data_IF_613329853439
#
_entry.id   IF_613329853439
#
_cell.length_a   1.000
_cell.length_b   1.000
_cell.length_c   1.000
_cell.angle_alpha   90.00
_cell.angle_beta   90.00
_cell.angle_gamma   90.00
#
_symmetry.space_group_name_H-M   'P 1'
#
loop_
_entity.id
_entity.type
_entity.pdbx_description
1 polymer ?
#
# COMPACT_ATOMS: atom_id res chain seq x y z
N UNK A 1 -1.29 -21.13 1.03
CA UNK A 1 0.20 -20.92 -0.58
C UNK A 1 1.53 -21.70 0.62
N UNK A 2 1.79 -20.98 2.10
CA UNK A 2 2.36 -21.43 3.24
C UNK A 2 2.99 -22.74 3.04
N UNK A 3 2.05 -23.42 2.74
CA UNK A 3 2.23 -25.16 3.14
C UNK A 3 2.82 -25.68 1.54
N UNK A 4 2.48 -25.09 0.99
CA UNK A 4 3.03 -25.39 -0.94
C UNK A 4 4.62 -25.12 -0.44
N UNK A 5 4.61 -24.08 -0.28
CA UNK A 5 6.30 -23.95 -0.21
C UNK A 5 6.73 -24.46 0.72
N UNK A 6 6.41 -24.66 1.46
CA UNK A 6 6.91 -25.68 2.61
C UNK A 6 7.31 -27.40 2.33
N UNK A 7 6.02 -27.90 1.42
CA UNK A 7 6.47 -29.37 0.59
C UNK A 7 7.26 -29.16 -0.41
N UNK A 8 7.43 -27.95 -1.45
CA UNK A 8 7.89 -28.00 -2.76
C UNK A 8 9.57 -27.36 -2.78
N UNK A 9 9.62 -26.38 -1.22
CA UNK A 9 10.98 -25.73 -1.46
C UNK A 9 11.72 -25.88 0.04
N UNK A 10 11.33 -26.62 0.92
CA UNK A 10 11.37 -27.13 2.22
C UNK A 10 11.73 -26.09 2.95
N UNK A 11 11.91 -26.70 4.41
CA UNK A 11 11.77 -25.36 5.80
C UNK A 11 12.07 -24.42 5.47
N UNK A 12 13.53 -23.93 5.09
CA UNK A 12 14.48 -22.92 5.06
C UNK A 12 13.58 -21.93 4.26
N UNK A 13 13.01 -21.94 2.80
CA UNK A 13 11.89 -21.37 2.17
C UNK A 13 11.30 -20.79 2.99
N UNK A 14 10.20 -21.44 3.19
CA UNK A 14 9.12 -21.77 4.06
C UNK A 14 9.67 -20.92 5.13
N UNK A 15 10.18 -20.97 5.90
CA UNK A 15 11.20 -19.76 6.86
C UNK A 15 10.78 -18.28 6.29
N UNK A 16 11.52 -18.14 5.56
CA UNK A 16 11.93 -17.35 4.65
C UNK A 16 10.46 -16.25 3.81
N UNK A 17 9.69 -17.50 3.38
CA UNK A 17 8.38 -16.92 3.07
C UNK A 17 7.26 -15.89 4.06
N UNK A 18 7.38 -16.96 5.35
CA UNK A 18 6.88 -16.34 6.20
C UNK A 18 7.09 -15.20 7.34
N UNK A 19 8.24 -15.24 7.18
CA UNK A 19 8.88 -13.53 7.75
C UNK A 19 8.59 -12.84 6.79
N UNK A 20 8.86 -12.72 5.56
CA UNK A 20 8.65 -11.98 4.43
C UNK A 20 6.78 -11.73 4.89
N UNK A 21 6.32 -12.25 4.73
CA UNK A 21 4.47 -12.03 4.96
C UNK A 21 4.17 -11.68 5.99
N UNK A 22 4.82 -11.98 7.58
CA UNK A 22 4.16 -11.10 8.49
C UNK A 22 5.00 -9.89 8.48
N UNK A 23 6.19 -9.19 8.11
CA UNK A 23 7.03 -8.10 8.01
C UNK A 23 5.66 -7.37 7.32
N UNK A 24 5.10 -7.62 5.83
CA UNK A 24 4.74 -6.99 5.07
C UNK A 24 3.41 -6.96 5.71
N UNK A 25 2.44 -8.05 6.02
CA UNK A 25 1.04 -7.73 6.68
C UNK A 25 1.36 -6.82 8.05
N UNK A 26 2.40 -6.77 9.00
CA UNK A 26 2.39 -5.97 10.13
C UNK A 26 2.43 -4.58 10.01
N UNK A 27 3.65 -3.63 8.80
CA UNK A 27 3.72 -2.82 7.41
C UNK A 27 2.31 -1.93 7.29
N UNK A 28 1.58 -3.37 6.65
CA UNK A 28 0.41 -2.79 5.89
C UNK A 28 -0.75 -2.71 6.68
N UNK A 29 -0.64 -2.51 8.32
CA UNK A 29 -2.01 -2.29 8.55
C UNK A 29 -2.16 -0.97 8.37
N UNK A 30 -0.74 0.09 8.66
CA UNK A 30 -0.71 1.44 8.59
C UNK A 30 -1.62 1.30 7.11
N UNK A 31 -1.44 1.30 6.15
CA UNK A 31 -2.33 1.22 5.01
C UNK A 31 -3.33 1.49 5.09
N UNK A 32 -4.15 0.13 5.76
CA UNK A 32 -5.45 0.68 6.11
C UNK A 32 -6.23 1.44 7.00
N UNK A 33 -5.51 1.88 7.41
CA UNK A 33 -5.74 3.72 8.35
C UNK A 33 -5.96 4.49 7.38
N UNK A 34 -4.88 4.67 6.58
CA UNK A 34 -4.91 5.60 5.67
C UNK A 34 -5.98 5.26 4.99
N UNK A 35 -6.24 4.46 3.95
CA UNK A 35 -7.43 3.87 3.15
C UNK A 35 -8.54 4.40 4.16
N UNK A 36 -9.21 4.21 5.06
CA UNK A 36 -9.84 4.93 6.21
C UNK A 36 -10.39 6.29 5.99
N UNK A 37 -8.87 6.99 7.03
CA UNK A 37 -8.91 8.23 6.55
C UNK A 37 -9.25 8.81 5.27
N UNK A 38 -8.57 8.50 4.02
CA UNK A 38 -8.81 9.12 2.94
C UNK A 38 -10.22 9.10 2.55
N UNK A 39 -10.72 7.70 2.47
CA UNK A 39 -12.43 7.45 2.32
C UNK A 39 -12.99 8.75 3.23
N UNK A 40 -12.73 8.74 4.09
CA UNK A 40 -13.70 9.40 5.11
C UNK A 40 -13.34 11.22 4.45
N UNK A 41 -12.27 11.38 4.38
CA UNK A 41 -11.98 12.67 3.72
C UNK A 41 -12.86 13.14 2.20
N UNK A 42 -12.46 12.38 1.65
CA UNK A 42 -13.01 12.29 -0.19
C UNK A 42 -14.65 12.10 -0.09
N UNK A 43 -14.98 11.78 1.01
CA UNK A 43 -16.47 11.23 1.48
C UNK A 43 -17.02 10.43 0.59
N UNK A 44 -15.90 9.14 0.13
CA UNK A 44 -16.51 8.22 -0.72
C UNK A 44 -17.43 7.57 -0.10
N UNK A 45 -18.57 6.73 -0.55
CA UNK A 45 -19.44 5.93 0.17
C UNK A 45 -19.05 4.29 0.16
N UNK A 46 -19.19 3.76 1.24
CA UNK A 46 -18.79 2.38 1.36
C UNK A 46 -19.20 1.38 -0.03
N UNK A 47 -20.29 1.64 -1.36
CA UNK A 47 -20.56 1.19 -2.29
C UNK A 47 -19.44 1.17 -3.29
N UNK A 48 -18.66 2.34 -3.20
CA UNK A 48 -17.96 2.70 -4.41
C UNK A 48 -16.26 2.59 -3.84
N UNK A 49 -16.17 2.15 -2.76
CA UNK A 49 -14.61 1.63 -1.84
C UNK A 49 -13.89 0.63 -2.51
N UNK A 50 -14.87 -0.42 -2.94
CA UNK A 50 -14.85 -1.63 -3.01
C UNK A 50 -13.55 -1.89 -4.62
N UNK A 51 -14.13 -0.60 -5.38
CA UNK A 51 -13.64 0.02 -6.71
C UNK A 51 -12.35 0.12 -6.50
N UNK A 52 -11.95 1.43 -5.84
CA UNK A 52 -11.21 2.10 -5.95
C UNK A 52 -9.37 0.80 -5.28
N UNK A 53 -10.46 -0.01 -3.88
CA UNK A 53 -9.33 -1.14 -3.16
C UNK A 53 -8.88 -2.10 -4.26
N UNK A 54 -9.98 -2.40 -5.18
CA UNK A 54 -9.69 -3.34 -6.25
C UNK A 54 -8.67 -2.95 -7.08
N UNK A 55 -8.51 -1.58 -7.67
CA UNK A 55 -7.52 -0.97 -8.37
C UNK A 55 -5.95 -0.68 -7.66
N UNK A 56 -6.30 -0.15 -6.67
CA UNK A 56 -5.40 -0.20 -5.84
C UNK A 56 -4.28 -1.42 -5.34
N UNK A 57 -5.42 -2.52 -5.10
CA UNK A 57 -4.63 -3.82 -4.59
C UNK A 57 -3.77 -3.98 -6.04
N UNK A 58 -4.34 -4.16 -7.32
CA UNK A 58 -3.91 -4.51 -8.50
C UNK A 58 -2.78 -3.70 -8.97
N UNK A 59 -3.02 -2.14 -8.78
CA UNK A 59 -1.82 -1.53 -9.08
C UNK A 59 -0.48 -1.54 -8.19
N UNK A 60 -0.72 -1.59 -6.78
CA UNK A 60 0.36 -2.14 -5.63
C UNK A 60 1.03 -3.24 -5.87
N UNK A 61 0.32 -4.79 -6.44
CA UNK A 61 0.97 -5.91 -6.90
C UNK A 61 1.74 -5.88 -8.12
N UNK A 62 1.73 -4.48 -8.80
CA UNK A 62 2.18 -4.64 -10.38
C UNK A 62 3.56 -3.83 -9.83
N UNK A 63 3.59 -2.52 -9.18
CA UNK A 63 4.34 -1.99 -8.49
C UNK A 63 5.27 -2.39 -7.96
N UNK A 64 5.12 -3.20 -6.63
CA UNK A 64 5.79 -4.36 -5.86
C UNK A 64 6.76 -5.36 -6.74
N UNK A 65 5.92 -5.53 -7.47
CA UNK A 65 6.48 -6.75 -8.23
C UNK A 65 7.69 -5.95 -9.30
N UNK A 66 7.87 -4.65 -9.48
CA UNK A 66 8.32 -3.90 -10.46
C UNK A 66 9.65 -3.62 -9.15
N UNK A 67 9.38 -3.22 -8.00
CA UNK A 67 10.38 -2.58 -7.09
C UNK A 67 10.81 -4.11 -6.48
N UNK A 68 10.30 -5.14 -6.04
CA UNK A 68 11.44 -6.18 -5.62
C UNK A 68 12.14 -6.63 -7.20
N UNK A 69 11.85 -6.93 -8.19
CA UNK A 69 12.06 -6.95 -9.37
C UNK A 69 13.58 -6.14 -10.09
N UNK A 70 13.82 -4.84 -9.65
CA UNK A 70 14.65 -4.05 -9.81
C UNK A 70 15.69 -3.85 -8.32
N UNK A 71 14.75 -4.02 -7.60
CA UNK A 71 15.56 -4.02 -6.04
C UNK A 71 16.40 -5.15 -5.82
N UNK A 72 16.03 -6.88 -6.52
CA UNK A 72 16.86 -7.69 -6.34
C UNK A 72 18.06 -7.80 -7.20
N UNK A 73 17.70 -7.38 -9.00
CA UNK A 73 18.56 -6.79 -9.31
C UNK A 73 19.63 -5.76 -9.53
N UNK A 74 19.43 -4.88 -8.25
CA UNK A 74 20.45 -3.62 -7.95
C UNK A 74 21.11 -4.38 -6.63
N UNK A 75 20.66 -5.41 -6.02
CA UNK A 75 21.39 -5.55 -4.55
C UNK A 75 22.21 -6.81 -5.47
N UNK A 76 22.19 -7.55 -6.01
CA UNK A 76 22.78 -8.90 -6.75
C UNK A 76 24.13 -8.30 -7.56
N UNK A 77 23.90 -6.68 -8.22
CA UNK A 77 25.09 -6.43 -8.41
C UNK A 77 26.15 -5.18 -7.74
N UNK A 78 25.30 -4.65 -6.75
CA UNK A 78 25.56 -3.69 -5.41
C UNK A 78 25.20 -4.14 -4.21
N UNK A 79 25.81 -5.48 -3.48
CA UNK A 79 25.34 -5.99 -2.30
C UNK A 79 25.90 -4.61 -1.56
N UNK A 80 26.49 -3.69 -0.98
CA UNK A 80 26.74 -2.73 -0.25
C UNK A 80 25.14 -1.89 -0.04
N UNK A 81 24.53 -1.94 -1.17
CA UNK A 81 22.67 -1.41 -0.81
C UNK A 81 22.03 -1.94 -0.06
N UNK A 82 22.61 -2.98 0.31
CA UNK A 82 21.62 -3.63 1.65
C UNK A 82 21.97 -3.15 2.63
N UNK A 83 23.16 -3.10 2.82
CA UNK A 83 23.68 -2.34 4.56
C UNK A 83 23.09 -0.51 3.98
N UNK A 84 23.13 0.30 2.71
CA UNK A 84 22.68 1.64 2.99
C UNK A 84 21.11 1.41 3.21
N UNK A 85 20.42 0.59 2.93
CA UNK A 85 19.37 0.33 2.97
C UNK A 85 18.63 -0.05 4.42
N UNK A 86 19.70 -0.94 5.18
CA UNK A 86 19.50 -1.14 7.02
C UNK A 86 19.69 0.27 7.09
N UNK A 87 21.08 0.99 7.05
CA UNK A 87 21.04 2.17 7.94
C UNK A 87 19.70 3.49 7.58
N UNK A 88 19.63 3.23 5.77
CA UNK A 88 17.62 3.75 5.75
C UNK A 88 16.74 3.55 6.50
N UNK A 89 16.11 2.47 6.62
CA UNK A 89 15.27 1.79 7.73
C UNK A 89 14.88 2.25 9.45
N UNK A 90 16.64 1.75 9.55
CA UNK A 90 16.68 2.32 11.15
C UNK A 90 16.67 3.68 11.12
N UNK A 91 17.35 5.26 10.45
CA UNK A 91 16.66 6.37 10.14
C UNK A 91 15.32 6.48 10.17
N UNK A 92 14.75 6.21 9.10
CA UNK A 92 13.13 6.18 8.97
C UNK A 92 12.19 5.64 10.49
N UNK A 93 12.85 4.23 11.09
CA UNK A 93 12.66 3.80 12.52
C UNK A 93 12.09 4.88 13.63
N UNK A 94 13.91 5.22 13.35
CA UNK A 94 13.78 6.56 14.63
C UNK A 94 12.71 7.47 14.43
N UNK A 95 13.10 8.26 13.21
CA UNK A 95 12.07 9.24 12.89
C UNK A 95 10.83 8.78 13.02
N UNK A 96 9.96 7.61 12.58
CA UNK A 96 8.74 7.85 13.33
C UNK A 96 8.47 7.68 14.55
N UNK A 97 9.18 7.24 15.54
CA UNK A 97 9.22 7.15 16.83
C UNK A 97 9.04 8.29 17.50
N UNK A 98 9.79 9.35 16.42
CA UNK A 98 10.20 10.71 17.38
C UNK A 98 8.93 11.65 16.63
N UNK A 99 8.32 11.64 15.65
CA UNK A 99 7.20 12.06 15.06
C UNK A 99 6.09 11.44 15.04
N UNK A 100 5.16 11.24 16.17
CA UNK A 100 3.94 10.62 15.77
C UNK A 100 2.89 11.35 15.85
N UNK A 101 2.72 12.65 14.86
CA UNK A 101 1.65 13.50 14.65
C UNK A 101 1.06 13.25 12.63
N UNK A 102 0.30 12.89 12.43
CA UNK A 102 -0.96 13.22 12.34
C UNK A 102 -0.42 13.03 10.27
N UNK A 103 0.12 12.29 10.20
CA UNK A 103 0.57 12.53 8.78
C UNK A 103 -0.03 11.88 7.96
N UNK A 104 -1.33 11.13 8.40
CA UNK A 104 -2.41 10.43 7.05
C UNK A 104 -2.79 11.50 7.06
N UNK A 105 -3.80 12.61 7.31
CA UNK A 105 -4.63 13.54 6.53
C UNK A 105 -3.51 14.52 5.72
N UNK A 106 -2.59 14.78 6.26
CA UNK A 106 -1.40 15.35 5.25
C UNK A 106 -1.09 14.72 3.97
N UNK A 107 -0.77 13.54 3.97
CA UNK A 107 -0.77 12.95 2.60
C UNK A 107 -1.72 13.02 2.06
N UNK A 108 -3.79 12.56 2.57
CA UNK A 108 -4.55 12.48 1.35
C UNK A 108 -4.68 13.85 0.91
N UNK A 109 -4.09 14.93 1.82
CA UNK A 109 -4.44 16.43 1.03
C UNK A 109 -3.40 16.57 0.33
N UNK A 110 -2.30 16.53 0.11
CA UNK A 110 -0.75 16.26 -0.63
C UNK A 110 -1.36 15.88 -1.81
N UNK A 111 -1.66 14.24 -2.05
CA UNK A 111 -1.95 13.90 -3.24
C UNK A 111 -2.39 14.34 -4.22
N UNK A 112 -4.07 14.33 -3.44
CA UNK A 112 -5.24 15.13 -4.21
C UNK A 112 -4.50 16.41 -4.90
N UNK A 113 -3.76 16.76 -4.58
CA UNK A 113 -2.95 18.63 -4.44
C UNK A 113 -2.39 18.17 -5.89
N UNK A 114 -1.42 17.01 -5.45
CA UNK A 114 -0.24 16.77 -6.92
C UNK A 114 -1.43 16.08 -8.09
N UNK A 115 -2.37 15.47 -7.90
CA UNK A 115 -3.48 15.01 -8.65
C UNK A 115 -4.17 16.80 -9.20
N UNK A 116 -4.44 17.54 -8.92
CA UNK A 116 -4.69 19.06 -9.06
C UNK A 116 -3.83 19.56 -10.30
N UNK A 117 -2.53 19.39 -9.89
CA UNK A 117 -1.59 19.89 -11.09
C UNK A 117 -1.37 19.29 -12.24
N UNK A 118 -1.70 17.98 -12.58
CA UNK A 118 -2.09 17.38 -13.26
C UNK A 118 -3.31 17.36 -14.39
N UNK A 119 -4.50 17.38 -13.74
CA UNK A 119 -5.88 17.65 -14.31
C UNK A 119 -6.44 17.61 -13.00
N UNK A 120 -7.45 18.42 -13.62
CA UNK A 120 -8.84 18.92 -12.76
C UNK A 120 -9.44 17.91 -11.93
N UNK A 121 -9.56 18.18 -10.50
CA UNK A 121 -10.43 17.37 -9.61
C UNK A 121 -11.72 17.29 -9.56
N UNK A 122 -12.48 17.02 -10.03
CA UNK A 122 -13.93 17.20 -9.38
C UNK A 122 -14.82 16.80 -8.09
N UNK A 123 -15.14 17.87 -7.19
CA UNK A 123 -15.81 17.35 -5.69
C UNK A 123 -16.48 16.56 -6.20
N UNK A 124 -17.48 16.17 -6.99
CA UNK A 124 -18.55 15.17 -7.37
C UNK A 124 -18.51 14.20 -7.61
N UNK A 125 -18.92 12.96 -7.11
CA UNK A 125 -18.73 11.81 -8.25
C UNK A 125 -19.84 11.54 -9.12
N UNK A 126 -19.62 10.90 -10.23
CA UNK A 126 -20.08 10.43 -11.44
C UNK A 126 -20.16 9.42 -11.72
N UNK A 127 -20.98 8.72 -10.41
CA UNK A 127 -21.32 7.40 -10.31
C UNK A 127 -19.96 6.32 -9.51
N UNK A 128 -19.72 5.30 -10.51
CA UNK A 128 -18.78 4.41 -10.27
C UNK A 128 -17.64 4.74 -11.46
N UNK A 129 -17.54 6.13 -12.07
CA UNK A 129 -16.56 6.37 -13.35
C UNK A 129 -15.30 7.00 -12.39
N UNK A 130 -14.11 6.90 -12.68
CA UNK A 130 -12.74 7.71 -12.35
C UNK A 130 -12.31 8.82 -12.92
N UNK A 131 -13.31 8.83 -14.01
CA UNK A 131 -12.95 10.32 -15.49
C UNK A 131 -14.46 10.98 -15.68
N UNK A 132 -14.82 11.92 -15.06
CA UNK A 132 -16.10 13.10 -16.03
C UNK A 132 -15.25 14.19 -16.55
N UNK A 133 -16.59 14.85 -16.63
CA UNK A 133 -15.87 16.37 -17.48
C UNK A 133 -16.73 17.00 -17.07
N UNK A 134 -15.78 18.80 -16.85
CA UNK A 134 -16.46 19.80 -16.36
C UNK A 134 -15.56 20.60 -17.21
N UNK A 135 -16.73 21.46 -17.92
CA UNK A 135 -16.89 22.53 -18.87
C UNK A 135 -15.76 21.62 -20.44
N UNK A 136 -16.17 20.56 -20.80
CA UNK A 136 -15.71 20.16 -21.60
C UNK A 136 -14.71 19.56 -21.67
N UNK A 137 -13.91 19.88 -20.94
CA UNK A 137 -12.36 18.98 -20.52
C UNK A 137 -12.75 17.77 -19.43
N UNK A 138 -11.94 16.57 -19.92
CA UNK A 138 -11.61 15.59 -18.69
C UNK A 138 -11.09 16.04 -17.45
N UNK A 139 -12.02 15.63 -16.23
CA UNK A 139 -11.41 15.96 -14.52
C UNK A 139 -11.55 14.59 -14.13
N UNK A 140 -10.85 14.58 -13.01
CA UNK A 140 -10.68 13.53 -11.96
C UNK A 140 -11.79 13.38 -11.14
N UNK A 141 -12.68 12.04 -10.82
CA UNK A 141 -13.40 12.21 -10.11
C UNK A 141 -12.81 11.82 -8.62
N UNK A 142 -13.57 11.97 -7.28
CA UNK A 142 -12.49 11.79 -6.15
C UNK A 142 -12.83 10.31 -5.94
N UNK A 143 -13.41 9.52 -6.97
CA UNK A 143 -12.44 7.54 -6.67
C UNK A 143 -11.21 7.90 -7.39
N UNK A 144 -10.98 8.46 -8.70
CA UNK A 144 -9.43 8.65 -9.09
C UNK A 144 -8.51 8.85 -8.18
N UNK A 145 -9.29 10.38 -8.02
CA UNK A 145 -8.09 11.00 -6.51
C UNK A 145 -7.93 9.53 -5.45
N UNK A 146 -8.89 9.17 -5.10
CA UNK A 146 -8.54 8.13 -3.85
C UNK A 146 -7.47 7.29 -4.34
N UNK A 147 -7.66 6.37 -5.65
CA UNK A 147 -6.99 5.58 -6.40
C UNK A 147 -5.97 6.16 -6.34
N UNK A 148 -5.34 7.27 -7.11
CA UNK A 148 -4.15 8.17 -6.84
C UNK A 148 -3.55 8.19 -5.62
N UNK A 149 -4.46 8.61 -4.54
CA UNK A 149 -3.56 8.53 -3.66
C UNK A 149 -2.84 7.22 -2.33
N UNK A 150 -3.77 6.22 -3.29
CA UNK A 150 -4.14 5.25 -2.96
C UNK A 150 -2.34 4.25 -2.94
N UNK A 151 -2.26 4.34 -4.56
CA UNK A 151 -0.93 4.36 -5.28
C UNK A 151 0.02 5.00 -4.83
N UNK A 152 -0.26 6.60 -4.72
CA UNK A 152 1.11 7.01 -4.00
C UNK A 152 2.05 6.81 -2.91
N UNK A 153 0.74 6.26 -1.85
CA UNK A 153 0.87 5.43 -0.45
C UNK A 153 1.38 4.91 -0.33
N UNK A 154 0.90 3.69 -1.34
CA UNK A 154 1.57 2.16 -1.44
C UNK A 154 3.51 2.55 -1.97
N UNK A 155 3.61 3.72 -2.81
CA UNK A 155 4.90 3.94 -3.68
C UNK A 155 5.70 3.95 -2.18
N UNK A 156 5.73 4.54 -1.21
CA UNK A 156 6.21 5.76 -0.58
C UNK A 156 6.61 4.07 0.54
N UNK A 157 5.41 3.28 1.12
CA UNK A 157 5.69 2.59 1.75
C UNK A 157 6.72 1.67 1.30
N UNK A 158 6.42 1.03 -0.16
CA UNK A 158 7.24 -0.25 -0.89
C UNK A 158 9.12 0.00 -0.57
N UNK A 159 8.71 1.75 -0.54
CA UNK A 159 10.25 2.17 -0.39
C UNK A 159 10.99 1.54 1.24
N UNK A 160 10.05 1.52 2.17
CA UNK A 160 11.00 1.37 3.63
C UNK A 160 10.53 -0.43 3.46
N UNK A 161 9.31 -1.40 2.80
CA UNK A 161 8.98 -2.78 2.53
C UNK A 161 9.68 -3.34 2.09
N UNK A 162 10.02 -3.05 0.78
CA UNK A 162 11.11 -4.16 -0.22
C UNK A 162 12.32 -4.24 -0.09
N UNK A 163 13.54 -3.63 0.74
CA UNK A 163 14.60 -3.32 1.27
C UNK A 163 14.01 -4.27 2.15
N UNK A 164 13.30 -4.23 3.76
CA UNK A 164 13.13 -4.96 4.81
C UNK A 164 13.06 -6.62 4.06
N UNK A 165 12.21 -6.70 3.29
CA UNK A 165 11.56 -8.15 3.03
C UNK A 165 13.23 -8.85 2.01
N UNK A 166 13.51 -8.03 1.00
CA UNK A 166 15.02 -8.23 0.46
C UNK A 166 16.12 -9.02 1.65
N UNK A 167 16.42 -8.32 2.71
CA UNK A 167 16.93 -8.45 3.43
C UNK A 167 17.11 -9.56 3.99
N UNK A 168 15.66 -10.63 4.05
CA UNK A 168 15.32 -11.73 4.57
C UNK A 168 15.45 -13.23 3.83
N UNK A 169 14.99 -12.47 2.90
CA UNK A 169 15.02 -13.46 1.74
C UNK A 169 16.02 -12.69 0.20
N UNK A 170 16.83 -14.09 -0.70
CA UNK A 170 17.44 -13.25 -1.55
C UNK A 170 16.62 -14.17 -2.92
N UNK A 171 15.67 -14.48 -2.68
CA UNK A 171 15.03 -15.28 -4.03
C UNK A 171 13.05 -14.33 -3.74
N UNK A 172 13.35 -13.56 -5.17
CA UNK A 172 12.87 -12.79 -5.76
C UNK A 172 11.33 -13.05 -5.35
N UNK A 173 11.17 -14.42 -6.21
CA UNK A 173 9.84 -15.10 -6.25
C UNK A 173 9.38 -15.33 -4.78
N UNK A 174 9.77 -15.73 -3.78
CA UNK A 174 9.51 -15.66 -2.30
C UNK A 174 9.09 -14.36 -1.76
N UNK A 175 10.07 -13.46 -2.14
CA UNK A 175 9.61 -12.22 -2.12
C UNK A 175 8.30 -11.35 -2.05
N UNK A 176 8.80 -11.94 -3.63
CA UNK A 176 7.17 -11.31 -4.15
C UNK A 176 5.42 -12.31 -3.90
N UNK A 177 5.65 -13.15 -3.68
CA UNK A 177 4.89 -14.10 -3.37
C UNK A 177 4.25 -13.52 -2.01
N UNK A 178 5.29 -13.38 -0.77
CA UNK A 178 5.21 -13.35 0.53
C UNK A 178 4.44 -11.85 0.45
N UNK A 179 4.73 -10.83 -0.33
CA UNK A 179 4.17 -9.70 -0.54
C UNK A 179 2.65 -9.26 -0.88
N UNK A 180 2.87 -10.19 -2.19
CA UNK A 180 1.22 -10.37 -2.86
C UNK A 180 -0.08 -11.26 -1.95
N UNK A 181 0.50 -11.83 -1.50
CA UNK A 181 -0.52 -12.71 -0.57
C UNK A 181 -0.97 -11.79 1.00
N UNK A 182 0.47 -11.06 1.50
CA UNK A 182 -0.18 -9.98 2.51
C UNK A 182 -1.33 -9.01 2.27
N UNK A 183 -0.72 -8.41 1.10
CA UNK A 183 -1.42 -7.38 0.14
C UNK A 183 -3.10 -8.06 0.16
N UNK A 184 -3.12 -9.01 -0.56
CA UNK A 184 -4.50 -9.65 -1.23
C UNK A 184 -5.36 -9.66 0.56
N UNK A 185 -4.69 -9.87 1.41
CA UNK A 185 -5.50 -9.88 2.63
C UNK A 185 -5.86 -8.45 3.17
N UNK A 186 -5.32 -7.38 2.91
CA UNK A 186 -5.56 -6.25 3.50
C UNK A 186 -7.08 -5.60 2.73
N UNK A 187 -7.57 -6.21 1.76
CA UNK A 187 -9.06 -5.62 1.21
C UNK A 187 -10.02 -6.35 2.83
N UNK A 188 -9.67 -7.28 2.65
CA UNK A 188 -10.61 -8.19 4.04
C UNK A 188 -10.54 -7.51 5.38
N UNK A 189 -9.17 -6.88 5.72
CA UNK A 189 -8.66 -6.41 6.70
C UNK A 189 -9.32 -4.89 6.81
N UNK A 190 -9.24 -4.11 5.38
CA UNK A 190 -10.32 -3.13 5.41
C UNK A 190 -12.03 -3.06 6.07
N UNK A 191 -12.32 -4.13 5.20
CA UNK A 191 -13.93 -4.32 5.45
C UNK A 191 -14.20 -4.79 7.42
N UNK A 192 -13.37 -5.27 7.41
CA UNK A 192 -13.47 -5.63 8.66
C UNK A 192 -13.06 -4.68 9.61
N UNK A 193 -12.33 -3.67 9.84
CA UNK A 193 -12.28 -2.32 10.23
C UNK A 193 -13.34 -1.60 10.02
N UNK A 194 -13.60 -1.63 8.96
CA UNK A 194 -14.54 -0.36 8.30
C UNK A 194 -16.02 -1.23 9.36
N UNK A 195 -16.47 -1.98 9.80
CA UNK A 195 -17.41 -2.92 9.92
C UNK A 195 -17.25 -2.44 11.49
N UNK A 196 -16.25 -2.64 12.13
CA UNK A 196 -15.57 -2.60 13.49
C UNK A 196 -16.06 -1.01 14.08
N UNK A 197 -15.46 -0.11 13.21
CA UNK A 197 -16.11 1.33 13.69
C UNK A 197 -17.49 1.88 13.61
N UNK A 198 -18.45 1.18 12.96
CA UNK A 198 -19.80 1.28 12.35
C UNK A 198 -20.24 0.99 13.90
N UNK A 199 -20.13 -0.48 14.40
CA UNK A 199 -20.58 -1.37 15.75
C UNK A 199 -20.10 -0.67 16.96
N UNK A 200 -18.78 0.01 17.14
CA UNK A 200 -18.21 0.78 18.07
C UNK A 200 -18.94 2.23 18.13
N UNK A 201 -19.11 2.96 17.26
CA UNK A 201 -20.25 4.05 17.23
C UNK A 201 -21.19 3.96 17.95
N UNK A 202 -22.21 3.06 17.79
CA UNK A 202 -23.05 2.47 18.48
C UNK A 202 -22.82 2.22 19.92
N UNK A 203 -21.71 2.07 20.68
CA UNK A 203 -21.38 2.25 22.44
C UNK A 203 -21.03 3.42 22.85
N UNK A 204 -20.69 4.51 22.01
CA UNK A 204 -20.38 5.91 22.54
C UNK A 204 -21.72 6.48 22.74
#
# INVERSE_FOLDING_TARGET
FAGFVAIQFGSGAFGEYLSGYLIEKSLSVDNVFVWSMLFTTLAIPLKYQHRVLFWGIFGALVLRGIFIGVGSALISRFSWLLVAFGVFLVITGVRIVRHREDEGDVEATRGVGLLGRIMPVSNELDGQKFFTRIGGKRAATPLLAALFVVELTDVIFAVDSVPAILAVSNEPYLVFASNAFAILGLRAMYFLLANAKERFHFLS
#
